data_IF_971842461358
#
_entry.id   IF_971842461358
#
_cell.length_a   1.000
_cell.length_b   1.000
_cell.length_c   1.000
_cell.angle_alpha   90.00
_cell.angle_beta   90.00
_cell.angle_gamma   90.00
#
_symmetry.space_group_name_H-M   'P 1'
#
loop_
_entity.id
_entity.type
_entity.pdbx_description
1 polymer ?
#
# COMPACT_ATOMS: atom_id res chain seq x y z
N UNK A 1 1.87 16.32 -14.24
CA UNK A 1 3.07 16.45 -14.00
C UNK A 1 3.29 15.30 -12.94
N UNK A 2 3.51 13.75 -13.32
CA UNK A 2 3.04 12.80 -12.14
C UNK A 2 4.26 12.45 -11.91
N UNK A 3 4.91 12.66 -11.00
CA UNK A 3 6.19 11.47 -10.34
C UNK A 3 5.56 10.69 -10.25
N UNK A 4 6.03 9.34 -10.96
CA UNK A 4 6.19 8.06 -11.08
C UNK A 4 7.63 7.88 -9.52
N UNK A 5 6.67 7.89 -8.44
CA UNK A 5 8.30 7.68 -7.65
C UNK A 5 8.33 5.63 -7.85
N UNK A 6 9.06 5.59 -8.74
CA UNK A 6 9.69 4.38 -9.16
C UNK A 6 9.98 3.68 -7.60
N UNK A 7 9.51 3.12 -7.15
CA UNK A 7 9.31 1.67 -5.45
C UNK A 7 10.75 1.08 -6.37
N UNK A 8 11.88 1.26 -5.58
CA UNK A 8 12.98 0.86 -5.47
C UNK A 8 12.95 -0.64 -4.90
N UNK A 9 12.08 -1.35 -5.85
CA UNK A 9 12.55 -2.55 -6.13
C UNK A 9 14.45 -2.62 -5.57
N UNK A 10 14.81 -3.30 -4.86
CA UNK A 10 15.86 -2.80 -4.37
C UNK A 10 16.95 -3.47 -5.22
N UNK A 11 17.02 -2.94 -6.33
CA UNK A 11 17.45 -3.46 -7.39
C UNK A 11 19.42 -4.70 -7.19
N UNK A 12 19.88 -4.42 -5.62
CA UNK A 12 20.50 -4.91 -4.79
C UNK A 12 20.67 -6.35 -5.00
N UNK A 13 19.53 -7.15 -4.48
CA UNK A 13 19.71 -8.40 -4.17
C UNK A 13 18.95 -8.74 -5.15
N UNK A 14 18.56 -8.89 -6.28
CA UNK A 14 17.89 -9.50 -7.79
C UNK A 14 19.31 -9.35 -8.58
N UNK A 15 19.95 -8.05 -8.11
CA UNK A 15 21.38 -7.57 -8.88
C UNK A 15 22.34 -8.34 -8.15
N UNK A 16 22.44 -9.13 -7.21
CA UNK A 16 23.41 -10.01 -6.88
C UNK A 16 23.19 -10.94 -7.05
N UNK A 17 21.75 -11.92 -7.27
CA UNK A 17 21.88 -12.85 -7.55
C UNK A 17 22.01 -13.11 -9.52
N UNK A 18 20.98 -12.08 -9.66
CA UNK A 18 21.59 -12.13 -11.40
C UNK A 18 23.53 -11.78 -11.85
N UNK A 19 24.38 -11.28 -11.11
CA UNK A 19 25.26 -11.11 -11.08
C UNK A 19 26.11 -12.45 -10.78
N UNK A 20 25.30 -12.63 -9.91
CA UNK A 20 26.46 -13.75 -9.66
C UNK A 20 26.18 -15.07 -10.44
N UNK A 21 24.91 -15.10 -11.04
CA UNK A 21 24.00 -16.25 -11.98
C UNK A 21 25.26 -15.84 -13.32
N UNK A 22 25.55 -14.33 -13.85
CA UNK A 22 25.90 -13.80 -15.21
C UNK A 22 27.55 -14.23 -14.48
N UNK A 23 28.41 -14.16 -13.60
CA UNK A 23 29.47 -14.27 -13.31
C UNK A 23 29.99 -15.78 -13.43
N UNK A 24 28.72 -16.33 -12.88
CA UNK A 24 29.12 -18.21 -13.10
C UNK A 24 29.06 -18.16 -14.65
N UNK A 25 28.34 -17.20 -15.27
CA UNK A 25 27.67 -18.01 -16.85
C UNK A 25 29.69 -17.45 -17.77
N UNK A 26 30.31 -16.98 -17.04
CA UNK A 26 31.34 -16.06 -17.30
C UNK A 26 32.50 -16.85 -16.96
N UNK A 27 33.24 -17.24 -15.98
CA UNK A 27 34.31 -17.94 -15.24
C UNK A 27 33.86 -19.54 -14.65
N UNK A 28 32.84 -19.77 -14.65
CA UNK A 28 32.80 -21.65 -14.05
C UNK A 28 32.48 -22.88 -15.01
N UNK A 29 33.12 -23.68 -14.92
CA UNK A 29 32.87 -24.50 -15.81
C UNK A 29 31.86 -25.22 -16.34
N UNK A 30 31.69 -25.72 -17.67
CA UNK A 30 30.32 -26.05 -17.41
C UNK A 30 29.62 -27.05 -16.24
N UNK A 31 30.11 -28.18 -15.74
CA UNK A 31 29.59 -29.18 -14.95
C UNK A 31 29.80 -28.30 -13.84
N UNK A 32 30.57 -26.81 -13.32
CA UNK A 32 29.60 -26.37 -11.97
C UNK A 32 28.71 -25.63 -12.23
N UNK A 33 28.54 -24.66 -13.50
CA UNK A 33 27.01 -24.36 -13.88
C UNK A 33 26.25 -25.59 -13.71
N UNK A 34 26.23 -26.52 -14.41
CA UNK A 34 25.18 -27.65 -14.67
C UNK A 34 25.11 -28.04 -12.74
N UNK A 35 25.56 -28.31 -12.15
CA UNK A 35 25.40 -29.08 -10.65
C UNK A 35 24.72 -27.53 -9.57
N UNK A 36 24.74 -26.37 -9.78
CA UNK A 36 24.64 -24.91 -9.38
C UNK A 36 23.35 -24.89 -9.98
N UNK A 37 22.67 -25.17 -10.90
CA UNK A 37 21.57 -25.06 -11.41
C UNK A 37 20.70 -26.21 -10.95
N UNK A 38 21.34 -27.52 -11.23
CA UNK A 38 20.35 -28.60 -10.30
C UNK A 38 19.97 -28.47 -8.95
N UNK A 39 20.77 -27.76 -8.24
CA UNK A 39 21.03 -27.38 -6.63
C UNK A 39 19.91 -26.45 -6.66
N UNK A 40 19.79 -25.23 -7.49
CA UNK A 40 18.69 -24.35 -7.95
C UNK A 40 17.45 -24.64 -8.04
N UNK A 41 17.09 -25.39 -8.83
CA UNK A 41 15.91 -26.09 -9.71
C UNK A 41 15.38 -27.25 -8.58
N UNK A 42 16.12 -28.31 -8.29
CA UNK A 42 16.17 -29.40 -8.05
C UNK A 42 15.38 -29.67 -6.10
N UNK A 43 16.53 -28.60 -5.43
CA UNK A 43 16.39 -28.59 -4.15
C UNK A 43 16.20 -26.96 -3.31
N UNK A 44 16.95 -25.69 -3.93
CA UNK A 44 16.61 -24.70 -3.17
C UNK A 44 15.17 -23.97 -3.62
N UNK A 45 14.27 -24.18 -4.87
CA UNK A 45 13.63 -23.72 -4.99
C UNK A 45 12.37 -24.43 -4.70
N UNK A 46 12.19 -25.87 -5.07
CA UNK A 46 11.46 -26.49 -4.46
C UNK A 46 11.29 -26.41 -2.71
N UNK A 47 12.15 -26.10 -1.95
CA UNK A 47 12.30 -25.57 -0.52
C UNK A 47 11.61 -24.57 -0.14
N UNK A 48 11.81 -23.09 -1.29
CA UNK A 48 10.95 -21.90 -0.66
C UNK A 48 9.89 -22.24 -0.87
N UNK A 49 9.27 -23.51 -2.07
CA UNK A 49 7.80 -23.87 -2.42
C UNK A 49 7.28 -23.96 -1.38
N UNK A 50 7.82 -24.99 -0.69
CA UNK A 50 7.49 -25.73 0.00
C UNK A 50 7.08 -24.92 1.85
N UNK A 51 7.92 -24.09 1.76
CA UNK A 51 7.80 -23.25 3.12
C UNK A 51 6.79 -22.24 2.63
N UNK A 52 6.51 -21.38 1.40
CA UNK A 52 5.47 -20.63 1.23
C UNK A 52 4.52 -21.18 1.49
N UNK A 53 3.98 -22.64 1.11
CA UNK A 53 2.83 -23.56 1.09
C UNK A 53 2.44 -23.40 2.86
N UNK A 54 3.60 -24.05 3.50
CA UNK A 54 3.05 -24.04 4.96
C UNK A 54 2.80 -22.65 5.51
N UNK A 55 3.33 -21.11 5.13
CA UNK A 55 3.25 -20.36 5.88
C UNK A 55 1.35 -19.93 5.16
N UNK A 56 1.27 -19.97 4.22
CA UNK A 56 -0.23 -20.46 3.69
C UNK A 56 -1.34 -21.18 4.65
N UNK A 57 -0.26 -22.23 4.77
CA UNK A 57 -1.68 -23.27 5.55
C UNK A 57 -1.53 -23.19 6.91
N UNK A 58 -1.03 -21.74 7.84
CA UNK A 58 -0.41 -22.34 9.14
C UNK A 58 -1.55 -21.36 9.29
N UNK A 59 -1.88 -22.14 10.82
CA UNK A 59 -3.28 -21.52 11.71
C UNK A 59 -2.78 -19.91 11.77
N UNK A 60 -2.22 -19.32 12.52
CA UNK A 60 -1.67 -18.25 12.72
C UNK A 60 -1.66 -17.38 11.55
N UNK A 61 -1.86 -17.55 10.73
CA UNK A 61 -1.39 -16.83 9.57
C UNK A 61 -2.20 -15.57 9.02
N UNK A 62 -3.79 -15.44 9.79
CA UNK A 62 -4.43 -14.52 9.65
C UNK A 62 -3.92 -13.41 10.55
N UNK A 63 -3.39 -13.81 11.56
CA UNK A 63 -2.67 -13.40 13.02
C UNK A 63 -1.60 -12.37 12.42
N UNK A 64 -0.59 -12.79 11.46
CA UNK A 64 0.46 -12.26 10.84
C UNK A 64 -0.14 -11.47 9.61
N UNK A 65 -1.29 -11.70 9.12
CA UNK A 65 -1.58 -10.78 7.95
C UNK A 65 -2.06 -9.25 8.71
N UNK A 66 -2.79 -9.22 10.29
CA UNK A 66 -3.22 -8.34 10.98
C UNK A 66 -1.71 -7.75 11.01
N UNK A 67 -0.65 -8.60 11.94
CA UNK A 67 0.44 -7.89 12.54
C UNK A 67 1.51 -7.26 11.13
N UNK A 68 1.04 -7.65 9.97
CA UNK A 68 2.08 -7.44 8.97
C UNK A 68 3.16 -7.82 9.30
N UNK A 69 3.53 -9.23 10.07
CA UNK A 69 5.19 -9.61 10.10
C UNK A 69 4.83 -11.07 10.37
N UNK A 70 5.94 -11.51 9.64
CA UNK A 70 6.41 -13.06 10.22
C UNK A 70 7.39 -13.05 11.53
N UNK A 71 6.74 -14.65 12.36
CA UNK A 71 7.57 -14.35 13.80
C UNK A 71 8.70 -14.38 13.39
N UNK A 72 9.60 -14.01 14.08
CA UNK A 72 11.41 -13.51 14.37
C UNK A 72 11.72 -15.16 13.60
N UNK A 73 11.65 -16.18 14.65
CA UNK A 73 12.17 -17.24 14.24
C UNK A 73 11.47 -18.30 13.18
N UNK A 74 10.31 -17.76 12.62
CA UNK A 74 9.35 -18.90 12.08
C UNK A 74 10.36 -19.57 10.74
N UNK A 75 10.75 -19.01 10.01
CA UNK A 75 11.29 -19.11 8.96
C UNK A 75 12.62 -20.50 9.06
N UNK A 76 13.22 -19.93 10.22
CA UNK A 76 14.83 -20.69 10.96
C UNK A 76 14.29 -21.96 10.88
N UNK A 77 13.12 -21.76 11.73
CA UNK A 77 12.56 -23.46 12.62
C UNK A 77 12.09 -24.04 11.29
N UNK A 78 10.99 -23.74 10.04
CA UNK A 78 11.14 -24.39 9.07
C UNK A 78 12.07 -24.91 7.93
N UNK A 79 13.14 -24.53 8.31
CA UNK A 79 14.47 -24.19 7.09
C UNK A 79 15.05 -25.34 7.85
N UNK A 80 15.50 -25.25 9.27
CA UNK A 80 15.93 -26.72 10.44
C UNK A 80 14.66 -27.89 9.54
N UNK A 81 13.51 -27.97 10.28
CA UNK A 81 12.81 -29.13 10.31
C UNK A 81 12.95 -29.80 8.86
N UNK A 82 13.12 -28.75 7.43
CA UNK A 82 13.18 -29.55 6.32
C UNK A 82 14.63 -29.70 5.44
N UNK A 83 15.50 -28.88 6.49
CA UNK A 83 17.15 -29.47 5.70
C UNK A 83 17.34 -30.99 5.85
N UNK A 84 16.92 -31.82 6.17
CA UNK A 84 17.31 -33.12 6.41
C UNK A 84 16.26 -33.56 5.95
N UNK A 85 15.34 -33.58 5.20
CA UNK A 85 14.56 -34.45 4.08
C UNK A 85 15.12 -34.40 2.94
N UNK A 86 14.41 -35.55 1.82
CA UNK A 86 14.32 -35.39 0.45
C UNK A 86 13.06 -34.71 -0.03
N UNK A 87 13.59 -33.72 -0.93
CA UNK A 87 14.67 -34.09 -1.88
C UNK A 87 15.66 -32.20 -0.80
N UNK A 88 15.65 -31.97 -0.13
CA UNK A 88 15.90 -30.37 0.58
C UNK A 88 17.69 -30.87 1.19
N UNK A 89 17.84 -32.33 1.07
CA UNK A 89 19.12 -32.81 2.14
C UNK A 89 20.33 -32.25 1.20
N UNK A 90 21.45 -32.12 1.78
CA UNK A 90 22.79 -31.67 1.57
C UNK A 90 22.96 -30.84 0.41
N UNK A 91 22.33 -29.41 0.95
CA UNK A 91 22.66 -28.65 0.12
C UNK A 91 23.90 -27.39 0.72
N UNK A 92 24.63 -26.84 0.55
CA UNK A 92 25.71 -25.83 0.87
C UNK A 92 24.80 -25.35 1.90
N UNK A 93 25.22 -24.94 3.36
CA UNK A 93 24.68 -24.14 4.31
C UNK A 93 24.00 -22.00 3.61
N UNK A 94 24.79 -21.94 2.67
CA UNK A 94 24.81 -20.89 2.33
C UNK A 94 23.02 -20.70 1.34
N UNK A 95 23.02 -21.73 0.90
CA UNK A 95 21.39 -22.03 0.09
C UNK A 95 20.25 -21.95 1.12
N UNK A 96 20.52 -22.41 2.40
CA UNK A 96 19.42 -22.47 3.13
C UNK A 96 19.50 -21.02 3.58
N UNK A 97 20.56 -20.37 3.67
CA UNK A 97 20.42 -18.53 4.12
C UNK A 97 19.79 -17.73 3.02
N UNK A 98 20.05 -18.28 2.09
CA UNK A 98 19.13 -17.64 0.89
C UNK A 98 17.96 -17.97 0.95
N UNK A 99 17.43 -19.38 1.04
CA UNK A 99 15.80 -19.45 1.38
C UNK A 99 15.25 -18.34 2.01
N UNK A 100 15.74 -18.51 3.78
CA UNK A 100 15.68 -17.63 4.77
C UNK A 100 15.28 -15.83 4.07
N UNK A 101 16.36 -15.68 3.32
CA UNK A 101 16.89 -13.97 3.12
C UNK A 101 15.38 -14.06 1.72
N UNK A 102 15.23 -14.78 0.95
CA UNK A 102 14.09 -14.84 -0.25
C UNK A 102 12.68 -14.17 -0.12
N UNK A 103 12.46 -15.78 1.21
CA UNK A 103 10.89 -15.32 1.93
C UNK A 103 10.88 -14.32 3.03
N UNK A 104 11.81 -13.81 3.68
CA UNK A 104 12.00 -12.72 4.57
C UNK A 104 11.48 -11.47 3.74
N UNK A 105 12.06 -11.33 2.27
CA UNK A 105 12.03 -10.45 1.38
C UNK A 105 10.39 -10.31 0.69
N UNK A 106 10.29 -11.80 0.42
CA UNK A 106 8.61 -11.34 -0.13
C UNK A 106 7.71 -11.33 1.31
N UNK A 107 7.62 -11.50 1.92
CA UNK A 107 6.79 -11.23 2.99
C UNK A 107 6.87 -9.83 3.20
N UNK A 108 8.08 -9.70 3.34
CA UNK A 108 8.23 -8.12 3.80
C UNK A 108 7.82 -6.84 3.26
N UNK A 109 8.13 -6.86 1.91
CA UNK A 109 7.38 -6.39 0.37
C UNK A 109 5.79 -6.57 0.78
N UNK A 110 5.54 -7.56 0.39
CA UNK A 110 4.13 -8.12 0.25
C UNK A 110 3.28 -7.32 1.18
N UNK A 111 3.12 -7.50 3.22
CA UNK A 111 3.04 -6.71 4.32
C UNK A 111 3.44 -5.53 3.74
N UNK A 112 4.14 -4.57 3.64
CA UNK A 112 3.85 -3.11 3.07
C UNK A 112 3.37 -2.44 1.93
N UNK A 113 2.99 -3.80 0.75
CA UNK A 113 1.75 -3.33 -0.06
C UNK A 113 0.12 -3.62 0.73
N UNK A 114 0.68 -4.42 1.67
CA UNK A 114 -0.93 -4.75 2.17
C UNK A 114 -1.28 -3.71 3.39
N UNK A 115 -0.55 -2.45 3.64
CA UNK A 115 -0.52 -1.84 4.99
C UNK A 115 -1.31 -0.50 3.91
N UNK A 116 -0.21 -0.40 2.78
CA UNK A 116 -0.54 0.49 2.07
C UNK A 116 -2.03 0.52 0.93
N UNK A 117 -2.59 -0.24 1.31
CA UNK A 117 -3.90 -1.21 0.67
C UNK A 117 -4.83 -0.58 1.55
N UNK A 118 -5.03 -1.12 2.68
CA UNK A 118 -5.46 -0.85 4.29
C UNK A 118 -5.79 0.37 4.21
N UNK A 119 -4.86 1.42 4.36
CA UNK A 119 -4.37 3.02 4.27
C UNK A 119 -5.07 3.58 3.47
N UNK A 120 -5.01 3.14 2.09
CA UNK A 120 -6.04 3.68 0.48
C UNK A 120 -7.35 3.36 0.49
N UNK A 121 -7.69 1.97 1.68
CA UNK A 121 -8.99 1.29 1.84
C UNK A 121 -9.37 2.40 2.38
N UNK A 122 -9.10 2.46 4.13
CA UNK A 122 -9.92 3.44 4.85
C UNK A 122 -9.56 5.23 4.68
N UNK A 123 -9.14 5.61 3.84
CA UNK A 123 -9.17 6.86 3.42
C UNK A 123 -10.21 6.97 2.60
N UNK A 124 -10.49 5.99 1.71
CA UNK A 124 -11.81 5.97 0.76
C UNK A 124 -12.84 6.03 1.38
N UNK A 125 -12.77 4.96 2.29
CA UNK A 125 -14.11 4.57 2.97
C UNK A 125 -14.80 6.07 3.90
N UNK A 126 -13.59 6.62 4.71
CA UNK A 126 -13.95 7.22 5.13
C UNK A 126 -13.97 8.52 4.59
N UNK A 127 -13.76 9.20 3.27
CA UNK A 127 -13.89 9.78 1.90
C UNK A 127 -15.07 9.84 1.37
N UNK A 128 -15.79 8.62 1.55
CA UNK A 128 -17.36 8.47 0.83
C UNK A 128 -18.31 8.23 2.52
N UNK A 129 -17.88 8.38 3.30
CA UNK A 129 -18.88 8.32 4.90
C UNK A 129 -18.76 10.00 5.03
N UNK A 130 -18.00 10.70 4.71
CA UNK A 130 -18.05 12.24 4.54
C UNK A 130 -18.71 13.72 3.08
N UNK A 131 -18.94 12.50 2.45
CA UNK A 131 -19.27 12.57 1.59
C UNK A 131 -20.90 13.12 0.67
N UNK A 132 -21.05 14.42 1.13
CA UNK A 132 -22.37 14.63 1.14
C UNK A 132 -22.92 15.66 -0.27
N UNK A 133 -24.04 15.93 -0.75
CA UNK A 133 -24.23 16.49 -2.29
C UNK A 133 -24.65 18.22 -1.04
N UNK A 134 -24.34 19.23 -2.43
CA UNK A 134 -24.28 21.24 -2.02
C UNK A 134 -25.34 21.29 -0.62
N UNK A 135 -26.94 20.24 -1.45
CA UNK A 135 -28.24 20.53 -0.71
C UNK A 135 -27.87 19.99 0.41
N UNK A 136 -27.23 18.95 1.01
CA UNK A 136 -26.53 18.66 2.30
C UNK A 136 -25.94 19.56 3.47
N UNK A 137 -25.11 20.04 2.72
CA UNK A 137 -24.08 21.37 2.85
C UNK A 137 -23.89 22.05 3.15
N UNK A 138 -25.40 22.98 2.52
CA UNK A 138 -25.89 23.88 2.25
C UNK A 138 -27.18 24.29 3.81
N UNK A 139 -27.52 23.13 4.42
CA UNK A 139 -28.88 23.52 5.73
C UNK A 139 -27.80 23.49 6.56
N UNK A 140 -26.38 23.56 6.89
CA UNK A 140 -26.00 24.56 8.45
C UNK A 140 -25.99 25.69 7.74
N UNK A 141 -25.69 26.38 6.49
CA UNK A 141 -26.05 28.01 6.11
C UNK A 141 -27.57 28.22 5.69
N UNK A 142 -28.32 28.42 6.83
CA UNK A 142 -29.62 28.81 6.02
C UNK A 142 -29.84 28.17 4.64
N UNK A 143 -29.79 27.46 4.30
CA UNK A 143 -29.65 27.10 2.83
C UNK A 143 -29.18 28.02 1.85
N UNK A 144 -28.28 28.50 2.04
CA UNK A 144 -27.53 29.67 1.16
C UNK A 144 -26.04 29.20 0.93
N UNK A 145 -26.20 28.70 -0.61
CA UNK A 145 -24.84 28.10 -1.28
C UNK A 145 -23.68 29.95 -1.09
N UNK A 146 -24.43 30.87 -0.64
CA UNK A 146 -23.31 32.19 -0.99
C UNK A 146 -22.39 32.38 0.97
N UNK A 147 -23.37 31.48 1.82
CA UNK A 147 -23.13 31.58 3.25
C UNK A 147 -21.68 30.42 3.18
N UNK A 148 -22.08 29.16 2.42
CA UNK A 148 -21.35 27.98 2.22
C UNK A 148 -19.84 28.63 1.86
N UNK A 149 -19.61 28.93 0.57
CA UNK A 149 -19.05 29.66 0.32
C UNK A 149 -18.06 30.80 0.53
N UNK A 150 -18.58 31.86 1.21
CA UNK A 150 -17.83 32.56 2.23
C UNK A 150 -17.07 31.99 3.16
N UNK A 151 -17.71 30.71 4.19
CA UNK A 151 -16.98 30.40 5.21
C UNK A 151 -15.62 29.24 4.24
N UNK A 152 -16.25 28.60 3.32
CA UNK A 152 -14.86 27.76 2.38
C UNK A 152 -13.55 29.15 2.26
N UNK A 153 -14.20 30.32 1.33
CA UNK A 153 -13.13 31.33 1.73
C UNK A 153 -12.06 31.60 2.75
N UNK A 154 -13.07 32.12 3.69
CA UNK A 154 -12.42 32.33 5.26
C UNK A 154 -11.58 30.72 5.41
N UNK A 155 -12.17 30.06 5.35
CA UNK A 155 -10.89 28.44 5.53
C UNK A 155 -9.81 28.70 4.75
N UNK A 156 -10.00 28.95 3.69
CA UNK A 156 -8.91 29.01 2.42
C UNK A 156 -7.90 29.85 2.59
N UNK A 157 -8.39 31.45 3.27
CA UNK A 157 -7.57 32.12 3.32
C UNK A 157 -6.92 32.36 4.78
N UNK A 158 -7.10 31.27 5.39
CA UNK A 158 -6.40 31.11 6.88
C UNK A 158 -5.57 30.15 6.78
N UNK A 159 -5.41 29.82 5.23
CA UNK A 159 -4.27 28.69 5.02
C UNK A 159 -3.08 29.29 4.31
N UNK A 160 -1.80 29.33 4.99
CA UNK A 160 -0.96 29.86 3.78
C UNK A 160 -0.98 29.61 2.43
N UNK A 161 -1.00 30.60 1.72
CA UNK A 161 -1.02 30.22 0.33
C UNK A 161 0.56 29.86 0.00
N UNK A 162 1.61 29.90 0.53
CA UNK A 162 2.78 28.95 -0.22
C UNK A 162 2.85 27.47 -0.47
N UNK A 163 1.61 26.55 0.55
CA UNK A 163 1.28 25.40 0.70
C UNK A 163 1.05 24.60 -0.80
N UNK A 164 1.65 24.02 -0.82
CA UNK A 164 0.61 22.84 -2.22
C UNK A 164 -0.44 22.40 -1.55
N UNK A 165 -0.95 22.40 -2.93
CA UNK A 165 -2.67 21.79 -2.83
C UNK A 165 -2.75 20.32 -2.30
N UNK A 166 -1.82 19.15 -2.51
CA UNK A 166 -1.78 18.30 -1.13
C UNK A 166 -1.61 18.62 -0.16
N UNK A 167 -0.71 19.23 0.32
CA UNK A 167 -0.53 19.68 1.74
C UNK A 167 -2.05 20.36 2.27
N UNK A 168 -2.66 21.12 1.45
CA UNK A 168 -3.85 21.84 1.56
C UNK A 168 -4.91 20.88 2.21
N UNK A 169 -5.19 19.46 0.90
CA UNK A 169 -5.84 18.73 1.23
C UNK A 169 -5.79 17.76 2.39
N UNK A 170 -4.80 17.78 3.10
CA UNK A 170 -4.19 17.39 4.14
C UNK A 170 -4.21 18.05 5.14
N UNK A 171 -4.32 19.18 5.44
CA UNK A 171 -4.55 20.49 6.63
C UNK A 171 -6.23 20.41 6.74
N UNK A 172 -6.97 20.18 5.40
CA UNK A 172 -8.21 20.29 5.46
C UNK A 172 -9.26 18.93 5.94
N UNK A 173 -8.69 17.84 6.03
CA UNK A 173 -8.58 16.68 6.69
C UNK A 173 -8.66 17.04 8.06
N UNK A 174 -7.41 17.10 8.17
CA UNK A 174 -6.81 17.49 9.65
C UNK A 174 -7.75 18.30 10.30
N UNK A 175 -8.27 19.52 9.61
CA UNK A 175 -9.31 20.49 10.44
C UNK A 175 -11.01 19.78 10.76
N UNK A 176 -11.10 19.23 9.85
CA UNK A 176 -12.06 18.82 9.60
C UNK A 176 -11.94 17.59 11.30
N UNK A 177 -11.54 16.65 11.22
CA UNK A 177 -11.16 15.92 12.42
C UNK A 177 -11.31 16.45 13.86
N UNK A 178 -10.65 17.37 13.89
CA UNK A 178 -10.73 18.47 15.35
C UNK A 178 -11.76 19.58 15.58
N UNK A 179 -12.56 19.72 14.17
CA UNK A 179 -13.94 20.78 14.53
C UNK A 179 -15.06 19.84 14.36
N UNK A 180 -15.82 20.21 15.90
CA UNK A 180 -17.02 19.81 15.88
C UNK A 180 -18.08 20.65 15.38
N UNK A 181 -17.58 21.52 14.65
CA UNK A 181 -18.94 22.57 14.20
C UNK A 181 -19.50 21.92 13.13
N UNK A 182 -20.43 22.09 12.86
CA UNK A 182 -21.14 21.39 11.83
C UNK A 182 -20.91 22.13 10.48
N UNK A 183 -21.35 23.49 10.72
CA UNK A 183 -20.91 24.25 8.79
C UNK A 183 -19.55 24.65 8.79
N UNK A 184 -18.29 24.70 9.76
CA UNK A 184 -17.11 24.52 9.36
C UNK A 184 -16.55 23.05 8.78
N UNK A 185 -17.41 21.71 9.26
CA UNK A 185 -16.95 20.68 8.59
C UNK A 185 -17.58 20.71 7.15
N UNK A 186 -18.60 21.37 6.60
CA UNK A 186 -19.36 21.18 5.91
C UNK A 186 -19.11 22.03 4.50
N UNK A 187 -18.14 23.32 5.22
CA UNK A 187 -17.75 24.53 4.26
C UNK A 187 -16.03 23.50 3.87
N UNK A 188 -15.55 22.55 4.37
CA UNK A 188 -14.34 21.55 4.36
C UNK A 188 -14.86 20.53 3.36
N UNK A 189 -15.69 20.15 3.69
CA UNK A 189 -15.56 18.89 2.81
C UNK A 189 -16.45 19.76 1.63
N UNK A 190 -17.26 20.37 1.30
CA UNK A 190 -17.45 21.41 -0.13
C UNK A 190 -15.89 21.79 -0.18
N UNK A 191 -14.68 22.38 -0.09
CA UNK A 191 -13.76 22.66 -0.32
C UNK A 191 -12.72 20.90 -0.95
N UNK A 192 -13.25 19.96 -0.53
CA UNK A 192 -12.31 18.86 -0.32
C UNK A 192 -13.28 17.78 -1.98
N UNK A 193 -14.63 18.18 -1.97
CA UNK A 193 -14.82 17.59 -3.27
C UNK A 193 -14.83 18.36 -4.37
N UNK A 194 -14.32 19.47 -4.23
CA UNK A 194 -13.98 20.89 -5.57
C UNK A 194 -12.86 20.93 -5.38
N UNK A 195 -11.54 19.84 -4.79
CA UNK A 195 -9.95 20.10 -5.15
C UNK A 195 -9.10 21.20 -4.74
N UNK A 196 -10.15 21.46 -3.92
CA UNK A 196 -9.33 22.61 -2.32
C UNK A 196 -9.96 24.08 -3.21
N UNK A 197 -11.01 24.06 -3.88
CA UNK A 197 -11.11 25.13 -4.83
C UNK A 197 -12.47 25.74 -4.39
N UNK A 198 -13.10 27.20 -4.45
CA UNK A 198 -14.41 27.61 -4.56
C UNK A 198 -14.69 26.90 -6.13
N UNK A 199 -15.99 26.35 -6.69
CA UNK A 199 -16.86 26.56 -7.73
C UNK A 199 -17.67 27.51 -8.21
N UNK A 200 -17.36 28.33 -9.76
CA UNK A 200 -18.05 28.95 -9.93
C UNK A 200 -19.64 28.62 -9.85
N UNK A 201 -19.54 27.44 -9.97
CA UNK A 201 -20.97 26.84 -10.97
C UNK A 201 -21.81 25.76 -9.97
N UNK A 202 -22.92 25.76 -9.75
CA UNK A 202 -23.60 24.86 -8.36
C UNK A 202 -22.91 23.62 -8.40
N UNK A 203 -22.97 22.70 -8.09
CA UNK A 203 -23.26 21.45 -7.85
C UNK A 203 -24.24 20.81 -9.01
N UNK A 204 -24.03 20.08 -9.76
CA UNK A 204 -25.63 19.04 -10.54
C UNK A 204 -25.70 17.49 -9.71
N UNK A 205 -26.77 17.28 -9.76
CA UNK A 205 -26.81 15.56 -8.75
C UNK A 205 -26.08 14.24 -9.25
N UNK A 206 -25.74 14.96 -10.92
CA UNK A 206 -25.30 13.95 -11.72
C UNK A 206 -23.88 14.03 -11.38
N UNK A 207 -23.19 15.47 -10.76
CA UNK A 207 -21.42 15.34 -10.38
C UNK A 207 -21.58 14.98 -9.06
N UNK A 208 -22.35 15.31 -8.18
CA UNK A 208 -22.51 14.05 -7.15
C UNK A 208 -22.24 12.64 -6.96
N UNK A 209 -23.24 12.00 -7.88
CA UNK A 209 -23.33 10.61 -8.06
C UNK A 209 -22.35 10.24 -8.83
N UNK A 210 -21.69 10.41 -9.79
CA UNK A 210 -20.21 10.67 -10.28
C UNK A 210 -18.92 10.48 -9.30
N UNK A 211 -19.20 11.32 -8.49
CA UNK A 211 -17.93 11.68 -8.00
C UNK A 211 -18.31 10.01 -6.51
N UNK A 212 -19.38 9.80 -6.04
CA UNK A 212 -19.59 9.13 -5.89
C UNK A 212 -19.29 7.65 -5.98
N UNK A 213 -19.74 7.16 -7.04
CA UNK A 213 -20.10 6.07 -7.86
C UNK A 213 -18.40 5.95 -8.17
N UNK A 214 -17.54 6.73 -8.34
CA UNK A 214 -16.08 7.12 -8.43
C UNK A 214 -15.39 6.27 -7.14
N UNK A 215 -15.71 6.50 -6.14
CA UNK A 215 -15.45 6.84 -4.89
C UNK A 215 -15.63 5.30 -4.52
N UNK A 216 -17.02 4.88 -4.44
CA UNK A 216 -17.54 2.83 -4.54
C UNK A 216 -16.42 2.03 -4.84
N UNK A 217 -16.16 2.10 -6.44
CA UNK A 217 -15.55 1.60 -7.16
C UNK A 217 -14.07 1.56 -6.96
N UNK A 218 -13.70 2.45 -6.30
CA UNK A 218 -11.76 2.92 -5.92
C UNK A 218 -11.98 1.72 -4.37
N UNK A 219 -13.25 2.02 -3.88
CA UNK A 219 -13.35 0.69 -2.41
C UNK A 219 -13.46 -0.32 -2.80
N UNK A 220 -14.01 -0.89 -4.08
CA UNK A 220 -14.46 -1.91 -4.29
C UNK A 220 -13.01 -2.69 -5.23
N UNK A 221 -12.34 -2.04 -5.88
CA UNK A 221 -10.69 -2.67 -6.69
C UNK A 221 -10.28 -2.58 -5.79
N UNK A 222 -10.18 -2.36 -4.46
CA UNK A 222 -8.58 -2.74 -3.50
C UNK A 222 -9.22 -3.81 -2.30
#
# INVERSE_FOLDING_TARGET
MICYHTNTFNKTFLLVMAHVTIQCRLIASGDTRQFLWQLMTEKNTPLINEILLRIKQHPDFPDWRIKKKLPKYFLARQIAELKNNYPFEGQPSRFYASVNKIISYIYKSWFEVQKTLDWKLQGNVRWLEMLLPDTELIKHFDNSLESLQQQATLILDSIDSTVNKDQISTILFEKHDKTKKPDIRSAIIYLLKNACAIPKKPETTEKYQDLKRKVEIKITRL
#
